data_IF_668048188185
#
_entry.id   IF_668048188185
#
_cell.length_a   1.000
_cell.length_b   1.000
_cell.length_c   1.000
_cell.angle_alpha   90.00
_cell.angle_beta   90.00
_cell.angle_gamma   90.00
#
_symmetry.space_group_name_H-M   'P 1'
#
loop_
_entity.id
_entity.type
_entity.pdbx_description
1 polymer ?
#
# COMPACT_ATOMS: atom_id res chain seq x y z
N UNK A 1 -17.53 -19.17 -14.58
CA UNK A 1 -17.51 -17.67 -15.94
C UNK A 1 -17.67 -16.53 -14.73
N UNK A 2 -17.81 -16.46 -13.80
CA UNK A 2 -17.54 -15.01 -12.51
C UNK A 2 -15.76 -15.16 -12.19
N UNK A 3 -15.29 -16.15 -11.63
CA UNK A 3 -14.21 -16.15 -11.31
C UNK A 3 -13.46 -15.87 -12.47
N UNK A 4 -13.13 -16.26 -13.58
CA UNK A 4 -12.29 -15.88 -14.56
C UNK A 4 -12.60 -14.58 -15.44
N UNK A 5 -13.52 -13.82 -15.19
CA UNK A 5 -13.53 -12.80 -15.50
C UNK A 5 -13.06 -11.83 -14.22
N UNK A 6 -13.42 -12.00 -13.07
CA UNK A 6 -12.46 -11.46 -11.92
C UNK A 6 -10.84 -11.48 -12.07
N UNK A 7 -10.27 -12.57 -12.18
CA UNK A 7 -9.24 -12.79 -11.94
C UNK A 7 -8.27 -11.94 -13.73
N UNK A 8 -9.23 -11.96 -14.40
CA UNK A 8 -8.53 -11.56 -16.10
C UNK A 8 -8.81 -9.97 -16.12
N UNK A 9 -9.27 -9.45 -15.06
CA UNK A 9 -9.59 -7.76 -14.61
C UNK A 9 -9.34 -7.57 -13.56
N UNK A 10 -8.37 -8.13 -12.94
CA UNK A 10 -8.52 -8.08 -11.13
C UNK A 10 -7.48 -6.87 -11.30
N UNK A 11 -6.78 -6.65 -11.87
CA UNK A 11 -5.65 -5.22 -11.94
C UNK A 11 -6.67 -3.42 -11.94
N UNK A 12 -7.53 -4.05 -12.53
CA UNK A 12 -8.47 -2.69 -13.13
C UNK A 12 -9.37 -2.67 -12.37
N UNK A 13 -10.07 -3.76 -11.28
CA UNK A 13 -11.34 -3.83 -10.03
C UNK A 13 -10.22 -3.31 -9.21
N UNK A 14 -8.93 -3.90 -9.12
CA UNK A 14 -7.97 -3.54 -7.66
C UNK A 14 -8.19 -1.44 -8.05
N UNK A 15 -8.05 -0.95 -9.12
CA UNK A 15 -7.56 -0.02 -9.08
C UNK A 15 -8.80 1.07 -9.01
N UNK A 16 -10.04 0.43 -9.96
CA UNK A 16 -11.29 1.28 -9.68
C UNK A 16 -12.32 1.15 -7.75
N UNK A 17 -11.43 0.20 -7.52
CA UNK A 17 -11.81 0.13 -5.60
C UNK A 17 -10.78 1.16 -5.20
N UNK A 18 -9.26 1.47 -5.14
CA UNK A 18 -9.02 2.31 -4.52
C UNK A 18 -9.03 3.47 -5.03
N UNK A 19 -9.35 3.71 -6.25
CA UNK A 19 -9.97 5.39 -6.47
C UNK A 19 -11.33 5.47 -5.99
N UNK A 20 -12.17 4.59 -6.22
CA UNK A 20 -13.57 4.92 -5.64
C UNK A 20 -13.15 5.39 -3.83
N UNK A 21 -12.50 4.76 -2.83
CA UNK A 21 -11.88 4.76 -1.93
C UNK A 21 -11.64 5.67 -1.54
N UNK A 22 -10.51 6.30 -2.41
CA UNK A 22 -9.63 7.78 -2.47
C UNK A 22 -10.40 8.51 -2.70
N UNK A 23 -11.91 8.70 -3.81
CA UNK A 23 -13.14 9.77 -3.59
C UNK A 23 -13.74 10.01 -2.34
N UNK A 24 -13.88 8.87 -1.39
CA UNK A 24 -14.16 8.91 -0.18
C UNK A 24 -13.66 9.61 1.22
N UNK A 25 -12.29 9.49 0.82
CA UNK A 25 -11.09 10.44 1.22
C UNK A 25 -11.13 11.89 1.33
N UNK A 26 -11.68 12.03 0.21
CA UNK A 26 -11.57 13.32 -0.46
C UNK A 26 -12.47 13.90 -0.46
N UNK A 27 -13.74 13.46 -0.52
CA UNK A 27 -15.25 13.64 -0.06
C UNK A 27 -15.37 14.08 1.76
N UNK A 28 -14.68 13.02 2.23
CA UNK A 28 -14.38 13.95 3.60
C UNK A 28 -13.37 14.74 4.71
N UNK A 29 -12.12 14.41 3.41
CA UNK A 29 -11.85 16.16 3.67
C UNK A 29 -12.25 17.08 2.75
N UNK A 30 -12.28 17.44 1.71
CA UNK A 30 -13.43 18.56 1.55
C UNK A 30 -14.21 19.16 2.07
N UNK A 31 -15.40 18.23 2.09
CA UNK A 31 -16.20 18.40 3.02
C UNK A 31 -16.84 17.39 3.83
N UNK A 32 -16.59 17.46 5.18
CA UNK A 32 -16.44 16.80 6.41
C UNK A 32 -18.15 16.76 6.95
N UNK A 33 -18.95 17.63 7.01
CA UNK A 33 -20.28 17.19 7.21
C UNK A 33 -21.46 16.32 6.27
N UNK A 34 -20.75 16.00 5.75
CA UNK A 34 -21.21 14.85 4.34
C UNK A 34 -20.70 13.57 5.24
N UNK A 35 -20.05 13.38 5.83
CA UNK A 35 -19.12 11.78 5.97
C UNK A 35 -18.95 12.82 7.88
N UNK A 36 -19.92 12.71 8.62
CA UNK A 36 -18.94 13.11 10.06
C UNK A 36 -18.99 12.37 10.71
N UNK A 37 -19.27 11.31 10.58
CA UNK A 37 -19.14 9.79 11.15
C UNK A 37 -18.32 8.71 10.68
N UNK A 38 -17.47 9.16 9.69
CA UNK A 38 -16.48 8.53 9.13
C UNK A 38 -15.10 8.78 9.76
N UNK A 39 -14.20 8.55 10.95
CA UNK A 39 -13.06 8.50 11.48
C UNK A 39 -12.02 8.36 10.67
N UNK A 40 -10.97 8.84 10.10
CA UNK A 40 -9.71 8.92 9.74
C UNK A 40 -9.30 7.30 10.09
N UNK A 41 -9.24 6.64 11.63
CA UNK A 41 -8.81 5.80 11.97
C UNK A 41 -9.99 4.51 11.19
N UNK A 42 -11.22 4.46 11.40
CA UNK A 42 -11.60 3.84 10.36
C UNK A 42 -11.45 3.81 9.07
N UNK A 43 -10.93 4.79 8.36
CA UNK A 43 -10.32 4.52 6.67
C UNK A 43 -9.37 3.99 6.79
N UNK A 44 -8.24 4.30 7.92
CA UNK A 44 -6.83 3.16 8.15
C UNK A 44 -7.34 1.68 8.34
N UNK A 45 -8.42 1.60 9.05
CA UNK A 45 -8.43 -0.11 9.23
C UNK A 45 -9.58 -0.81 8.20
N UNK A 46 -9.84 0.39 7.43
CA UNK A 46 -11.16 -0.17 5.91
C UNK A 46 -9.68 -0.45 5.02
N UNK A 47 -8.81 0.79 5.04
CA UNK A 47 -7.66 0.38 3.78
C UNK A 47 -6.56 -0.54 4.46
N UNK A 48 -6.46 -1.01 5.84
CA UNK A 48 -5.24 -2.42 6.18
C UNK A 48 -5.72 -3.24 5.99
N UNK A 49 -7.30 -3.64 6.11
CA UNK A 49 -8.19 -4.92 5.61
C UNK A 49 -8.14 -4.95 4.32
N UNK A 50 -8.81 -3.81 3.28
CA UNK A 50 -8.33 -4.21 1.96
C UNK A 50 -6.84 -4.59 1.42
N UNK A 51 -6.01 -4.32 2.12
CA UNK A 51 -4.68 -5.39 1.42
C UNK A 51 -4.16 -6.49 1.97
N UNK A 52 -5.07 -6.96 3.01
CA UNK A 52 -5.13 -8.20 3.72
C UNK A 52 -5.89 -8.93 2.68
N UNK A 53 -7.25 -8.85 2.69
CA UNK A 53 -8.15 -9.44 1.92
C UNK A 53 -7.66 -9.71 0.14
N UNK A 54 -6.97 -8.76 -0.17
CA UNK A 54 -6.86 -8.84 -1.49
C UNK A 54 -5.47 -9.72 -2.09
N UNK A 55 -4.08 -10.00 -0.18
CA UNK A 55 -3.46 -10.84 -0.32
C UNK A 55 -3.98 -11.93 0.27
N UNK A 56 -4.97 -12.16 0.66
CA UNK A 56 -5.74 -13.69 1.19
C UNK A 56 -6.32 -14.00 -0.33
N UNK A 57 -7.25 -12.75 -1.08
CA UNK A 57 -8.13 -13.49 -2.11
C UNK A 57 -7.15 -14.11 -2.93
N UNK A 58 -5.96 -13.44 -3.54
CA UNK A 58 -4.69 -13.89 -4.51
C UNK A 58 -4.14 -14.78 -3.53
N UNK A 59 -4.31 -15.28 -2.46
CA UNK A 59 -3.61 -16.88 -2.17
C UNK A 59 -4.01 -17.60 -2.55
N UNK A 60 -5.65 -17.63 -2.22
CA UNK A 60 -6.45 -18.30 -2.66
C UNK A 60 -7.05 -18.96 -3.76
N UNK A 61 -6.74 -17.74 -5.00
CA UNK A 61 -6.94 -17.96 -6.02
C UNK A 61 -5.61 -18.62 -6.39
N UNK A 62 -3.96 -18.51 -6.11
CA UNK A 62 -3.04 -19.21 -6.56
C UNK A 62 -3.39 -20.70 -6.23
N UNK A 63 -3.63 -21.15 -4.86
CA UNK A 63 -4.14 -22.12 -4.85
C UNK A 63 -5.28 -23.45 -5.40
N UNK A 64 -6.01 -22.71 -5.68
CA UNK A 64 -7.18 -23.10 -6.53
C UNK A 64 -6.86 -23.30 -7.89
N UNK A 65 -5.64 -22.16 -8.49
CA UNK A 65 -5.06 -22.62 -9.65
C UNK A 65 -4.39 -23.76 -9.60
N UNK A 66 -3.38 -23.87 -8.57
CA UNK A 66 -2.54 -24.90 -8.45
C UNK A 66 -2.99 -26.36 -8.09
N UNK A 67 -3.87 -26.30 -7.54
CA UNK A 67 -4.96 -27.41 -6.92
C UNK A 67 -5.39 -28.25 -8.23
N UNK A 68 -6.03 -27.26 -9.04
CA UNK A 68 -6.99 -27.97 -10.08
C UNK A 68 -5.89 -27.94 -11.70
N UNK A 69 -4.94 -27.50 -11.85
CA UNK A 69 -4.23 -27.27 -13.45
C UNK A 69 -3.37 -28.75 -13.16
N UNK A 70 -2.81 -29.06 -12.79
CA UNK A 70 -2.03 -30.16 -13.24
C UNK A 70 -1.59 -31.21 -11.74
N UNK A 71 -1.00 -32.19 -12.17
CA UNK A 71 -0.25 -33.44 -11.18
C UNK A 71 1.04 -32.58 -10.46
N UNK A 72 2.22 -31.68 -11.46
CA UNK A 72 2.98 -31.18 -10.98
C UNK A 72 3.16 -29.99 -10.16
N UNK A 73 1.53 -29.02 -10.51
CA UNK A 73 1.70 -27.96 -9.71
C UNK A 73 0.66 -28.31 -7.89
N UNK A 74 -0.28 -29.65 -8.31
CA UNK A 74 -0.40 -30.80 -7.13
C UNK A 74 0.96 -30.98 -6.12
N UNK A 75 1.37 -31.42 -6.44
CA UNK A 75 2.80 -31.79 -5.94
C UNK A 75 3.42 -30.69 -5.20
N UNK A 76 3.92 -29.60 -5.88
CA UNK A 76 4.18 -28.35 -5.12
C UNK A 76 3.50 -27.65 -3.71
N UNK A 77 2.02 -28.10 -3.60
CA UNK A 77 0.98 -27.94 -2.83
C UNK A 77 1.53 -28.86 -1.44
N UNK A 78 1.81 -30.10 -1.97
CA UNK A 78 2.62 -31.10 -0.90
C UNK A 78 3.67 -30.85 -0.48
N UNK A 79 4.44 -30.10 -1.05
CA UNK A 79 6.49 -30.56 -0.82
C UNK A 79 6.16 -29.26 0.42
N UNK A 80 6.84 -29.92 1.08
CA UNK A 80 7.85 -28.89 2.15
C UNK A 80 8.73 -27.94 1.34
N UNK A 81 9.20 -26.17 2.26
CA UNK A 81 10.08 -25.63 1.38
C UNK A 81 11.88 -26.28 1.83
N UNK A 82 12.26 -26.22 0.56
CA UNK A 82 13.58 -26.91 0.40
C UNK A 82 14.66 -26.10 1.69
N UNK A 83 15.83 -26.70 1.77
CA UNK A 83 16.46 -26.36 2.96
C UNK A 83 17.54 -25.26 1.97
N UNK A 84 17.19 -25.93 0.78
CA UNK A 84 18.27 -24.77 0.03
C UNK A 84 18.10 -23.70 -0.57
N UNK A 85 16.26 -23.49 0.03
CA UNK A 85 15.35 -22.36 -0.21
C UNK A 85 16.47 -21.27 0.04
N UNK A 86 16.66 -19.82 -0.63
CA UNK A 86 17.41 -19.20 -0.62
C UNK A 86 16.45 -17.78 0.87
N UNK A 87 16.65 -17.54 2.01
CA UNK A 87 16.38 -16.73 2.89
C UNK A 87 16.99 -15.99 2.84
N UNK A 88 16.80 -14.49 3.34
CA UNK A 88 17.32 -13.85 4.05
C UNK A 88 17.72 -14.16 5.34
N UNK A 89 18.56 -13.56 6.11
CA UNK A 89 19.41 -14.17 7.64
C UNK A 89 18.81 -13.76 8.52
N UNK A 90 18.37 -12.50 8.18
CA UNK A 90 17.11 -11.75 9.08
C UNK A 90 15.87 -12.44 9.26
N UNK A 91 15.29 -13.67 8.25
CA UNK A 91 14.46 -14.62 8.27
C UNK A 91 14.29 -16.05 8.38
N UNK A 92 15.80 -16.30 8.84
CA UNK A 92 16.26 -18.22 9.00
C UNK A 92 14.90 -18.20 9.99
N UNK A 93 14.76 -17.81 10.89
CA UNK A 93 14.09 -17.71 12.23
C UNK A 93 12.79 -18.49 11.70
N UNK A 94 11.99 -17.84 11.02
CA UNK A 94 10.85 -18.32 10.20
C UNK A 94 11.10 -19.88 9.64
N UNK A 95 12.07 -20.39 9.18
CA UNK A 95 12.43 -21.73 8.37
C UNK A 95 11.16 -22.51 8.42
N UNK A 96 11.56 -23.07 10.05
CA UNK A 96 10.89 -23.79 10.84
C UNK A 96 9.12 -24.31 10.55
N UNK A 97 8.47 -22.88 9.98
CA UNK A 97 7.18 -23.13 10.06
C UNK A 97 6.63 -23.67 8.37
N UNK A 98 7.84 -23.74 7.60
CA UNK A 98 7.66 -24.16 6.23
C UNK A 98 8.02 -25.69 5.94
N UNK A 99 8.35 -26.10 7.19
CA UNK A 99 8.90 -27.81 7.06
C UNK A 99 7.50 -28.46 6.78
N UNK A 100 6.27 -28.20 7.06
CA UNK A 100 5.45 -28.88 6.49
C UNK A 100 4.68 -29.15 5.73
N UNK A 101 3.56 -29.85 5.20
CA UNK A 101 2.48 -30.01 4.14
C UNK A 101 2.28 -28.87 3.65
N UNK A 102 2.35 -28.01 2.32
CA UNK A 102 1.63 -26.58 2.14
C UNK A 102 3.36 -25.56 2.75
N UNK A 103 4.27 -26.35 2.95
CA UNK A 103 5.32 -25.77 3.20
C UNK A 103 5.63 -24.34 2.43
N UNK A 104 6.03 -25.10 0.85
CA UNK A 104 6.74 -24.66 -0.53
C UNK A 104 6.06 -23.58 -1.11
N UNK A 105 4.31 -23.52 -0.75
CA UNK A 105 3.06 -22.79 -1.35
C UNK A 105 2.82 -21.70 -0.11
N UNK A 106 2.92 -21.70 0.95
CA UNK A 106 3.26 -20.92 2.06
C UNK A 106 4.17 -19.79 2.04
N UNK A 107 5.50 -20.37 1.76
CA UNK A 107 6.47 -19.78 1.35
C UNK A 107 6.48 -18.41 0.38
N UNK A 108 5.92 -19.32 -0.79
CA UNK A 108 5.43 -18.47 -2.03
C UNK A 108 4.40 -17.64 -2.13
N UNK A 109 3.54 -17.74 -1.05
CA UNK A 109 2.15 -16.76 -1.07
C UNK A 109 2.58 -15.88 0.13
N UNK A 110 3.89 -15.81 0.93
CA UNK A 110 4.21 -15.16 2.04
C UNK A 110 5.07 -14.50 0.99
N UNK A 111 5.82 -14.43 0.17
CA UNK A 111 6.92 -13.53 -0.34
C UNK A 111 6.62 -12.77 -1.69
N UNK A 112 5.40 -13.18 -2.20
CA UNK A 112 4.61 -12.50 -3.47
C UNK A 112 3.60 -11.89 -3.20
N UNK A 113 2.49 -12.31 -2.00
CA UNK A 113 1.77 -11.42 -1.79
C UNK A 113 1.58 -10.87 -0.18
N UNK A 114 1.97 -11.39 0.61
CA UNK A 114 1.73 -10.71 1.67
C UNK A 114 3.17 -9.64 2.01
N UNK A 115 4.36 -10.08 1.37
CA UNK A 115 5.90 -9.34 2.13
C UNK A 115 5.34 -7.78 1.37
N UNK A 116 4.56 -8.03 0.05
CA UNK A 116 4.37 -6.24 0.28
C UNK A 116 3.66 -5.29 0.98
N UNK A 117 2.77 -6.70 1.46
CA UNK A 117 1.68 -5.91 2.17
C UNK A 117 2.40 -5.13 4.04
N UNK A 118 3.29 -6.33 4.19
CA UNK A 118 3.91 -5.95 5.70
C UNK A 118 4.93 -4.74 5.50
N UNK A 119 5.89 -5.29 4.27
CA UNK A 119 6.62 -3.72 4.09
C UNK A 119 5.69 -2.30 3.93
N UNK A 120 4.65 -2.49 3.12
CA UNK A 120 3.64 -0.92 3.28
C UNK A 120 3.30 -1.16 4.81
N UNK A 121 2.26 -1.41 5.40
CA UNK A 121 2.43 -1.50 7.05
C UNK A 121 3.70 -0.92 8.27
N UNK A 122 4.97 -1.49 7.70
CA UNK A 122 5.99 -1.12 8.48
C UNK A 122 6.14 0.38 7.89
N UNK A 123 6.50 0.23 6.81
CA UNK A 123 7.12 1.55 6.29
C UNK A 123 5.21 2.75 6.37
N UNK A 124 4.65 2.79 6.48
CA UNK A 124 3.57 3.35 6.66
C UNK A 124 3.35 4.14 8.08
N UNK A 125 3.60 2.96 8.97
CA UNK A 125 3.78 2.66 10.73
C UNK A 125 4.95 3.46 10.76
N UNK A 126 6.06 3.38 10.38
CA UNK A 126 7.84 4.43 10.39
C UNK A 126 7.25 5.74 10.16
N UNK A 127 6.45 6.20 8.87
CA UNK A 127 6.03 7.43 8.94
C UNK A 127 5.06 7.97 9.38
N UNK A 128 4.20 7.34 9.57
CA UNK A 128 2.89 7.79 10.88
C UNK A 128 3.85 8.29 12.23
N UNK A 129 4.35 7.28 12.71
CA UNK A 129 5.23 7.73 13.91
C UNK A 129 6.26 9.18 13.83
N UNK A 130 6.72 9.41 12.42
CA UNK A 130 7.62 10.33 12.20
C UNK A 130 6.40 11.76 12.33
N UNK A 131 5.43 11.38 11.32
CA UNK A 131 4.72 12.68 11.24
C UNK A 131 3.73 13.29 12.39
N UNK A 132 3.46 11.99 13.53
CA UNK A 132 2.73 12.40 14.39
C UNK A 132 4.02 12.91 15.62
N UNK A 133 5.04 12.38 15.44
CA UNK A 133 5.94 13.13 16.51
C UNK A 133 6.27 14.48 16.19
N UNK A 134 6.32 14.82 14.52
CA UNK A 134 6.52 16.48 14.32
C UNK A 134 5.38 17.11 14.31
N UNK A 135 4.11 16.78 14.23
CA UNK A 135 2.83 17.23 14.29
C UNK A 135 2.40 17.85 15.61
N UNK A 136 2.76 16.97 16.72
CA UNK A 136 3.45 17.47 18.36
C UNK A 136 4.30 18.18 18.88
N UNK A 137 5.15 18.56 17.86
CA UNK A 137 6.15 19.94 17.88
C UNK A 137 5.78 21.32 17.16
N UNK A 138 5.11 20.67 15.87
CA UNK A 138 4.66 21.87 14.57
C UNK A 138 2.97 21.65 14.40
N UNK A 139 2.52 22.68 14.94
CA UNK A 139 0.67 22.91 14.48
C UNK A 139 0.39 22.95 12.77
N UNK A 140 1.23 22.60 12.25
CA UNK A 140 1.24 22.74 10.61
C UNK A 140 0.27 22.30 9.76
N UNK A 141 0.10 20.55 10.56
CA UNK A 141 -1.02 19.86 9.73
C UNK A 141 -2.15 20.16 10.76
N UNK A 142 -3.21 20.16 10.49
CA UNK A 142 -4.76 20.64 10.94
C UNK A 142 -4.83 19.30 12.12
N UNK A 143 -5.79 19.13 12.66
CA UNK A 143 -6.29 18.12 13.39
C UNK A 143 -6.46 16.87 13.51
N UNK A 144 -6.20 16.46 12.01
CA UNK A 144 -6.05 15.11 11.37
C UNK A 144 -5.58 14.39 10.65
N UNK A 145 -3.99 15.50 10.46
CA UNK A 145 -3.24 15.62 9.29
C UNK A 145 -2.73 14.81 9.63
N UNK A 146 -1.77 13.53 10.50
CA UNK A 146 -0.75 12.57 10.25
C UNK A 146 -1.67 11.32 10.27
N UNK A 147 -3.00 11.19 10.35
CA UNK A 147 -3.78 10.30 10.07
C UNK A 147 -4.37 10.32 8.62
N UNK A 148 -4.70 11.55 8.29
CA UNK A 148 -5.00 11.29 6.64
C UNK A 148 -3.45 11.16 5.89
N UNK A 149 -2.59 11.06 6.28
CA UNK A 149 -1.30 11.29 5.48
C UNK A 149 -1.37 9.80 5.27
N UNK A 150 -1.51 8.72 6.19
CA UNK A 150 -1.14 7.04 7.00
C UNK A 150 -2.60 6.46 5.74
N UNK A 151 -3.80 7.30 5.65
CA UNK A 151 -4.97 6.72 4.77
C UNK A 151 -4.20 6.92 2.97
N UNK A 152 -3.77 8.15 3.23
CA UNK A 152 -3.31 8.37 1.82
C UNK A 152 -1.85 7.61 1.44
N UNK A 153 -1.02 7.08 2.11
CA UNK A 153 0.00 6.07 1.90
C UNK A 153 -0.31 4.55 1.87
N UNK A 154 -1.40 4.27 2.99
CA UNK A 154 -1.99 2.80 2.45
C UNK A 154 -2.78 2.98 0.95
N UNK A 155 -3.39 4.19 0.54
CA UNK A 155 -4.24 4.08 -0.62
C UNK A 155 -3.23 4.12 -1.94
N UNK A 156 -1.91 4.92 -1.81
CA UNK A 156 -0.53 4.45 -2.97
C UNK A 156 -0.38 3.40 -3.10
N UNK A 157 -0.14 2.23 -1.81
CA UNK A 157 0.07 1.06 -1.70
C UNK A 157 1.54 0.59 -1.88
N UNK A 158 1.98 -0.39 -1.79
CA UNK A 158 3.18 -0.80 -2.32
C UNK A 158 3.36 -0.96 -4.02
N UNK A 159 4.51 -0.21 -4.25
CA UNK A 159 5.66 0.69 -3.96
C UNK A 159 5.16 2.27 -4.11
N UNK A 160 3.90 2.24 -4.30
CA UNK A 160 3.56 3.97 -4.55
C UNK A 160 3.86 4.65 -3.46
N UNK A 161 3.66 4.19 -2.03
CA UNK A 161 3.85 4.67 -0.95
C UNK A 161 5.61 5.33 -0.83
N UNK A 162 6.53 4.83 -1.38
CA UNK A 162 8.02 5.13 -1.85
C UNK A 162 8.10 6.48 -2.96
N UNK A 163 6.85 6.46 -3.85
CA UNK A 163 6.72 7.89 -4.74
C UNK A 163 5.83 8.81 -4.23
N UNK A 164 5.40 8.45 -3.10
CA UNK A 164 3.96 9.51 -2.60
C UNK A 164 5.09 10.72 -1.37
N UNK A 165 5.95 9.73 -0.87
CA UNK A 165 6.85 10.69 0.27
C UNK A 165 7.39 11.86 -0.55
N UNK A 166 8.40 11.63 -1.73
CA UNK A 166 9.60 12.46 -2.16
C UNK A 166 8.77 13.59 -3.10
N UNK A 167 7.60 12.67 -3.99
CA UNK A 167 6.76 13.82 -4.84
C UNK A 167 5.61 14.57 -3.92
N UNK A 168 5.25 13.99 -3.09
CA UNK A 168 4.26 14.96 -1.73
C UNK A 168 4.91 15.67 -1.38
N UNK A 169 6.53 15.86 -1.04
CA UNK A 169 7.00 16.86 -0.49
C UNK A 169 7.36 17.96 -1.57
N UNK A 170 7.67 17.55 -2.80
CA UNK A 170 7.57 18.50 -3.95
C UNK A 170 6.78 19.53 -4.33
N UNK A 171 5.69 18.62 -4.30
CA UNK A 171 4.39 19.59 -4.63
C UNK A 171 4.03 20.79 -3.83
N UNK A 172 4.36 19.86 -2.67
CA UNK A 172 4.33 20.88 -1.06
C UNK A 172 4.99 22.24 -0.86
N UNK A 173 6.15 21.97 -1.45
CA UNK A 173 7.54 22.82 -1.52
C UNK A 173 6.42 23.98 -3.07
N UNK A 174 6.22 23.50 -4.19
CA UNK A 174 5.18 24.27 -5.17
C UNK A 174 4.34 25.12 -4.19
N UNK A 175 3.43 24.23 -3.86
CA UNK A 175 2.12 25.11 -3.13
C UNK A 175 2.38 26.31 -1.88
N UNK A 176 3.55 25.86 -1.06
CA UNK A 176 3.72 26.71 -0.35
C UNK A 176 4.68 27.97 -1.07
N UNK A 177 5.50 27.86 -2.01
CA UNK A 177 6.31 29.25 -2.48
C UNK A 177 4.99 29.95 -3.22
N UNK A 178 4.34 29.14 -3.94
CA UNK A 178 2.75 29.67 -4.61
C UNK A 178 1.84 30.55 -3.60
N UNK A 179 1.75 29.95 -2.57
CA UNK A 179 0.98 31.00 -1.70
C UNK A 179 1.72 31.82 -1.06
N UNK A 180 2.84 31.92 -0.66
CA UNK A 180 4.13 32.63 -0.13
C UNK A 180 3.41 34.02 -1.36
N UNK A 181 4.23 33.77 -2.31
CA UNK A 181 4.09 34.85 -3.81
C UNK A 181 2.49 35.35 -4.03
N UNK A 182 1.35 34.90 -4.14
CA UNK A 182 0.16 35.02 -4.42
C UNK A 182 -0.83 35.30 -3.25
N UNK A 183 -0.57 34.86 -1.87
CA UNK A 183 -1.32 34.42 -0.57
C UNK A 183 -0.89 35.68 0.05
N UNK A 184 0.64 35.62 0.20
CA UNK A 184 1.40 36.24 1.29
C UNK A 184 1.19 35.21 2.69
N UNK A 185 1.14 34.20 2.23
CA UNK A 185 0.62 33.10 3.56
C UNK A 185 2.26 32.33 3.42
N UNK A 186 2.46 32.75 5.20
CA UNK A 186 4.12 32.24 5.52
C UNK A 186 3.71 30.60 5.88
N UNK A 187 2.72 30.23 6.13
CA UNK A 187 2.31 28.93 6.79
C UNK A 187 1.17 27.92 5.45
N UNK A 188 1.81 26.98 5.03
CA UNK A 188 1.18 26.25 4.58
C UNK A 188 0.85 24.72 5.07
N UNK A 189 -0.43 24.17 4.95
CA UNK A 189 -0.58 22.42 5.02
C UNK A 189 -0.22 21.66 3.86
N UNK A 190 0.56 21.01 4.53
CA UNK A 190 0.91 19.68 3.39
C UNK A 190 -0.36 19.03 2.73
N UNK A 191 -1.32 18.86 3.81
CA UNK A 191 -2.48 17.85 3.40
C UNK A 191 -2.79 17.96 1.79
N UNK A 192 -3.21 19.05 1.37
CA UNK A 192 -3.47 19.17 -0.33
C UNK A 192 -2.32 18.84 -1.11
N UNK A 193 -1.21 19.02 -0.88
CA UNK A 193 -0.01 18.58 -1.49
C UNK A 193 -0.17 16.84 -1.76
N UNK A 194 -0.44 16.65 -0.86
CA UNK A 194 -0.38 14.60 -1.13
C UNK A 194 -1.46 14.22 -1.43
N UNK A 195 -2.33 14.94 -1.21
CA UNK A 195 -3.97 14.18 -1.76
C UNK A 195 -4.22 14.57 -3.29
N UNK A 196 -3.23 15.59 -4.07
CA UNK A 196 -2.92 16.12 -5.93
C UNK A 196 -2.04 14.76 -5.82
N UNK A 197 -1.12 14.44 -5.12
CA UNK A 197 -0.05 13.23 -5.52
C UNK A 197 -0.32 11.70 -5.56
N UNK A 198 -1.58 11.32 -4.37
CA UNK A 198 -1.92 9.79 -3.92
C UNK A 198 -2.49 9.42 -5.27
N UNK A 199 -3.11 9.66 -6.09
CA UNK A 199 -3.84 9.46 -7.52
C UNK A 199 -2.24 9.38 -8.04
N UNK A 200 -1.49 10.36 -8.52
CA UNK A 200 -0.55 10.05 -9.19
C UNK A 200 0.83 8.74 -8.58
N UNK A 201 0.41 8.72 -7.55
CA UNK A 201 1.66 7.42 -6.76
C UNK A 201 0.85 6.50 -7.16
N UNK A 202 -0.36 5.94 -6.74
CA UNK A 202 -0.99 5.07 -6.97
C UNK A 202 -1.38 4.14 -8.46
N UNK A 203 -1.35 5.47 -9.89
CA UNK A 203 -1.27 4.65 -10.83
C UNK A 203 -0.19 4.72 -11.51
N UNK A 204 0.76 5.42 -11.36
CA UNK A 204 2.08 5.76 -11.96
C UNK A 204 3.03 5.40 -11.43
N UNK A 205 2.95 5.08 -9.80
CA UNK A 205 4.67 4.40 -9.23
C UNK A 205 5.21 3.33 -10.00
N UNK A 206 4.73 2.91 -10.86
CA UNK A 206 6.12 1.88 -11.83
C UNK A 206 6.36 2.38 -12.81
N UNK A 207 6.14 3.44 -13.69
CA UNK A 207 6.92 4.23 -14.48
C UNK A 207 8.02 5.04 -13.67
N UNK A 208 7.57 5.70 -13.17
CA UNK A 208 8.25 6.67 -11.68
C UNK A 208 9.60 6.18 -11.68
N UNK A 209 9.33 4.65 -10.85
CA UNK A 209 10.21 4.05 -10.11
C UNK A 209 11.45 3.17 -11.16
N UNK A 210 10.92 2.61 -12.48
CA UNK A 210 11.43 2.46 -13.76
C UNK A 210 12.15 3.96 -14.27
N UNK A 211 11.77 4.97 -14.37
CA UNK A 211 12.76 5.62 -14.92
C UNK A 211 13.44 6.00 -14.02
N UNK A 212 13.39 6.13 -12.46
CA UNK A 212 14.49 6.43 -11.78
C UNK A 212 15.48 5.27 -11.32
N UNK A 213 14.97 4.10 -12.63
CA UNK A 213 16.00 2.99 -11.97
C UNK A 213 16.26 2.22 -10.53
N UNK A 214 14.90 2.66 -9.79
CA UNK A 214 14.67 1.72 -8.70
C UNK A 214 13.95 0.44 -8.76
N UNK A 215 14.36 -0.29 -9.84
CA UNK A 215 14.00 -1.43 -10.23
C UNK A 215 13.72 -2.55 -8.86
N UNK A 216 14.69 -2.73 -7.89
CA UNK A 216 14.99 -3.43 -6.65
C UNK A 216 13.34 -3.57 -5.85
N UNK A 217 13.12 -2.21 -6.02
CA UNK A 217 11.49 -2.04 -5.35
C UNK A 217 10.44 -2.14 -5.76
N UNK A 218 10.49 -2.46 -7.09
CA UNK A 218 9.04 -3.47 -8.41
C UNK A 218 9.39 -4.84 -7.75
N UNK A 219 10.34 -5.87 -7.35
CA UNK A 219 10.59 -6.91 -7.49
C UNK A 219 10.23 -7.51 -6.18
N UNK A 220 9.50 -6.91 -5.26
CA UNK A 220 8.96 -7.24 -3.51
C UNK A 220 7.89 -6.87 -3.55
#
# INVERSE_FOLDING_TARGET
>A
MILGFIFSHLNAIILGMWLGFFAVVLVRFLRPYWVKNISYKQLILVAAVLHLLYATFITWGQYYIWSTSSDFTRALLAAPLPIEAPLPVMLEWIRPYFGGTLGYFTYYAFGRFFLSVIILFVVTGIFYAIFKFWHARRNNFGIEGPELLCVLMLIAGWPGVVVLGPLGFAVAILFSVSALVLLKKTQTSLLPAFLVVTPIALIAAKPILDFLHLYALLKI
#
